data_IF_596020837023
#
_entry.id   IF_596020837023
#
_cell.length_a   1.000
_cell.length_b   1.000
_cell.length_c   1.000
_cell.angle_alpha   90.00
_cell.angle_beta   90.00
_cell.angle_gamma   90.00
#
_symmetry.space_group_name_H-M   'P 1'
#
loop_
_entity.id
_entity.type
_entity.pdbx_description
1 polymer ?
#
# COMPACT_ATOMS: atom_id res chain seq x y z
N UNK A 1 17.92 -17.64 19.95
CA UNK A 1 17.11 -17.18 19.37
C UNK A 1 16.26 -16.39 19.31
N UNK A 2 15.96 -15.46 18.88
CA UNK A 2 15.16 -14.21 19.47
C UNK A 2 14.12 -14.30 18.65
N UNK A 3 12.89 -14.73 18.76
CA UNK A 3 11.52 -14.83 18.36
C UNK A 3 10.91 -13.09 18.26
N UNK A 4 11.32 -12.45 16.63
CA UNK A 4 10.45 -11.63 16.64
C UNK A 4 9.21 -11.29 16.96
N UNK A 5 9.10 -10.63 17.66
CA UNK A 5 7.64 -10.28 18.42
C UNK A 5 7.16 -10.17 16.76
N UNK A 6 5.59 -10.79 17.15
CA UNK A 6 5.09 -10.70 15.74
C UNK A 6 4.35 -9.39 16.11
N UNK A 7 4.49 -8.40 15.14
CA UNK A 7 4.24 -7.22 14.66
C UNK A 7 2.73 -7.11 15.18
N UNK A 8 1.87 -6.84 15.85
CA UNK A 8 0.49 -7.01 15.87
C UNK A 8 0.03 -6.09 15.19
N UNK A 9 -0.81 -5.90 14.32
CA UNK A 9 -1.78 -5.61 13.26
C UNK A 9 -1.98 -4.37 13.68
N UNK A 10 -1.56 -3.14 13.03
CA UNK A 10 -2.21 -1.53 14.04
C UNK A 10 -3.67 -1.53 14.38
N UNK A 11 -4.16 -1.28 14.73
CA UNK A 11 -5.94 -0.91 15.12
C UNK A 11 -5.85 -0.07 13.77
N UNK A 12 -7.18 -0.21 13.09
CA UNK A 12 -7.52 0.40 12.13
C UNK A 12 -8.37 1.83 12.58
N UNK A 13 -8.04 2.85 11.63
CA UNK A 13 -8.62 4.36 12.38
C UNK A 13 -9.73 4.14 11.81
N UNK A 14 -10.73 4.81 13.11
CA UNK A 14 -11.74 4.92 13.43
C UNK A 14 -12.65 5.80 11.94
N UNK A 15 -12.19 6.68 11.33
CA UNK A 15 -12.03 7.69 9.78
C UNK A 15 -12.56 6.45 8.90
N UNK A 16 -11.72 5.29 8.96
CA UNK A 16 -11.79 4.43 7.24
C UNK A 16 -13.62 3.70 7.37
N UNK A 17 -13.85 3.27 6.05
CA UNK A 17 -15.53 2.37 5.68
C UNK A 17 -15.16 2.12 5.47
N UNK A 18 -16.15 0.60 5.31
CA UNK A 18 -16.30 -0.90 5.27
C UNK A 18 -14.98 -1.13 4.47
N UNK A 19 -14.71 -0.43 3.33
CA UNK A 19 -13.70 -0.91 2.09
C UNK A 19 -12.17 -0.71 2.57
N UNK A 20 -12.00 0.49 3.14
CA UNK A 20 -10.62 0.76 3.40
C UNK A 20 -10.23 -0.28 5.14
N UNK A 21 -11.51 -0.57 6.00
CA UNK A 21 -11.07 -1.32 7.01
C UNK A 21 -10.50 -2.93 6.25
N UNK A 22 -11.41 -3.12 5.10
CA UNK A 22 -10.95 -4.58 4.75
C UNK A 22 -9.56 -4.52 3.95
N UNK A 23 -9.50 -3.12 3.40
CA UNK A 23 -8.16 -2.87 2.54
C UNK A 23 -6.75 -3.45 3.74
N UNK A 24 -7.39 -2.19 5.04
CA UNK A 24 -6.43 -2.35 6.19
C UNK A 24 -6.08 -3.23 6.79
N UNK A 25 -6.93 -4.65 6.87
CA UNK A 25 -6.47 -6.03 7.50
C UNK A 25 -5.64 -6.62 6.24
N UNK A 26 -6.06 -6.70 5.41
CA UNK A 26 -5.70 -7.72 3.67
C UNK A 26 -3.75 -6.70 3.89
N UNK A 27 -3.60 -5.36 3.80
CA UNK A 27 -2.36 -4.92 3.46
C UNK A 27 -1.32 -5.23 4.67
N UNK A 28 -2.02 -5.14 5.59
CA UNK A 28 -0.83 -5.00 6.92
C UNK A 28 -0.53 -6.69 7.08
N UNK A 29 -1.67 -7.49 6.79
CA UNK A 29 -1.84 -9.03 7.01
C UNK A 29 -0.42 -9.39 5.84
N UNK A 30 -0.77 -9.07 4.81
CA UNK A 30 0.74 -9.11 3.47
C UNK A 30 1.71 -8.73 3.51
N UNK A 31 2.13 -7.56 4.48
CA UNK A 31 2.89 -6.49 4.78
C UNK A 31 3.67 -6.84 6.06
N UNK A 32 3.52 -8.01 6.48
CA UNK A 32 4.06 -7.96 8.27
C UNK A 32 5.15 -8.50 9.07
N UNK A 33 6.07 -8.65 7.49
CA UNK A 33 7.72 -9.20 7.01
C UNK A 33 8.05 -7.95 6.94
N UNK A 34 7.50 -6.44 6.24
CA UNK A 34 8.83 -5.65 5.60
C UNK A 34 7.93 -4.06 5.58
N UNK A 35 6.32 -4.21 6.36
CA UNK A 35 5.96 -3.02 6.75
C UNK A 35 6.33 -2.63 8.20
N UNK A 36 6.06 -1.11 8.15
CA UNK A 36 6.65 -0.96 9.47
C UNK A 36 5.69 -0.16 10.15
N UNK A 37 4.75 -0.75 11.55
CA UNK A 37 3.79 0.33 11.99
C UNK A 37 4.17 1.32 12.68
N UNK A 38 5.21 1.81 12.56
CA UNK A 38 5.63 2.92 13.09
C UNK A 38 6.00 4.41 11.85
N UNK A 39 6.53 3.97 10.62
CA UNK A 39 7.17 4.48 9.40
C UNK A 39 5.67 4.72 8.26
N UNK A 40 5.15 3.26 8.38
CA UNK A 40 4.52 3.33 7.09
C UNK A 40 2.71 3.29 7.28
N UNK A 41 2.75 3.64 8.65
CA UNK A 41 0.64 4.01 9.01
C UNK A 41 0.77 5.31 8.41
N UNK A 42 0.92 6.35 8.02
CA UNK A 42 0.58 7.59 7.63
C UNK A 42 -0.06 6.71 6.09
N UNK A 43 0.50 6.79 5.01
CA UNK A 43 0.63 6.08 4.14
C UNK A 43 -0.26 5.08 3.45
N UNK A 44 -0.18 4.11 4.76
CA UNK A 44 -1.37 2.79 4.70
C UNK A 44 -2.88 3.14 4.99
N UNK A 45 -2.97 4.58 5.55
CA UNK A 45 -3.63 5.20 6.36
C UNK A 45 -4.56 5.55 4.67
N UNK A 46 -3.64 6.63 4.09
CA UNK A 46 -3.99 6.90 3.04
C UNK A 46 -4.84 6.46 2.07
N UNK A 47 -3.80 5.11 1.76
CA UNK A 47 -4.33 3.98 0.65
C UNK A 47 -5.40 3.32 1.08
N UNK A 48 -5.80 3.29 2.11
CA UNK A 48 -7.53 2.87 3.11
C UNK A 48 -8.40 3.82 2.53
N UNK A 49 -8.19 4.87 3.00
CA UNK A 49 -9.05 6.48 2.60
C UNK A 49 -9.71 6.44 1.07
N UNK A 50 -8.42 6.23 0.30
CA UNK A 50 -8.30 6.54 -1.27
C UNK A 50 -9.36 5.15 -1.91
N UNK A 51 -9.16 4.13 -1.31
CA UNK A 51 -9.99 2.44 -1.34
C UNK A 51 -11.32 3.05 -0.99
N UNK A 52 -11.68 3.84 0.09
CA UNK A 52 -12.83 4.03 0.43
C UNK A 52 -13.52 5.13 -0.50
N UNK A 53 -12.77 5.94 -0.84
CA UNK A 53 -13.48 7.64 -1.55
C UNK A 53 -13.47 6.82 -3.20
N UNK A 54 -12.90 5.63 -3.28
CA UNK A 54 -12.87 5.44 -4.81
C UNK A 54 -14.49 4.33 -4.68
N UNK A 55 -14.70 3.72 -4.15
CA UNK A 55 -15.68 2.76 -4.06
C UNK A 55 -17.10 3.61 -3.39
N UNK A 56 -17.10 4.50 -3.06
CA UNK A 56 -18.26 5.85 -2.43
C UNK A 56 -18.20 6.36 -3.99
N UNK A 57 -17.62 6.69 -4.88
CA UNK A 57 -17.54 7.67 -6.14
C UNK A 57 -17.93 6.72 -6.83
N UNK A 58 -17.73 4.96 -7.21
CA UNK A 58 -18.51 3.99 -8.13
C UNK A 58 -19.75 4.00 -7.46
N UNK A 59 -19.89 3.61 -6.68
CA UNK A 59 -21.63 3.85 -5.83
C UNK A 59 -22.39 4.93 -6.73
N UNK A 60 -21.99 6.42 -6.44
CA UNK A 60 -22.84 7.16 -6.66
C UNK A 60 -22.70 7.61 -8.45
N UNK A 61 -21.69 6.92 -9.32
CA UNK A 61 -21.82 6.13 -10.61
C UNK A 61 -22.80 5.40 -10.93
N UNK A 62 -23.20 4.14 -10.17
CA UNK A 62 -23.47 3.60 -10.53
C UNK A 62 -25.59 3.68 -10.34
N UNK A 63 -25.33 4.57 -9.12
CA UNK A 63 -26.89 5.04 -8.54
C UNK A 63 -27.09 6.13 -10.28
N UNK A 64 -26.25 7.17 -10.42
CA UNK A 64 -26.78 7.93 -11.35
C UNK A 64 -26.48 7.97 -12.74
N UNK A 65 -25.52 6.73 -12.97
CA UNK A 65 -25.48 5.97 -14.24
C UNK A 65 -24.29 6.68 -14.91
N UNK A 66 -23.40 6.09 -16.14
CA UNK A 66 -22.30 6.71 -16.40
C UNK A 66 -22.50 7.94 -17.55
N UNK A 67 -23.63 8.28 -18.01
CA UNK A 67 -23.43 9.76 -18.70
C UNK A 67 -25.16 9.79 -18.09
N UNK A 68 -24.78 11.33 -17.90
CA UNK A 68 -25.62 12.68 -17.19
C UNK A 68 -25.93 13.31 -17.97
N UNK A 69 -26.97 14.43 -17.68
CA UNK A 69 -27.42 15.48 -18.45
C UNK A 69 -26.22 16.89 -17.93
N UNK A 70 -26.08 17.15 -18.80
CA UNK A 70 -24.96 18.58 -18.51
C UNK A 70 -26.28 19.63 -18.80
N UNK A 71 -25.54 20.91 -18.10
CA UNK A 71 -26.43 22.15 -17.90
C UNK A 71 -27.35 22.69 -18.73
N UNK A 72 -26.95 21.97 -20.37
CA UNK A 72 -27.77 22.71 -21.47
C UNK A 72 -28.83 21.66 -22.15
N UNK A 73 -28.68 20.39 -21.41
CA UNK A 73 -29.48 19.37 -21.15
C UNK A 73 -28.76 17.99 -22.24
N UNK A 74 -27.48 18.54 -23.27
CA UNK A 74 -26.72 17.40 -23.34
C UNK A 74 -25.94 16.49 -22.52
N UNK A 75 -26.11 15.08 -23.49
CA UNK A 75 -25.11 13.73 -22.62
C UNK A 75 -23.90 13.95 -22.26
N UNK A 76 -23.44 13.95 -21.02
CA UNK A 76 -22.37 13.66 -20.92
C UNK A 76 -21.88 12.41 -19.72
N UNK A 77 -20.34 12.21 -19.74
CA UNK A 77 -20.10 11.34 -18.94
C UNK A 77 -19.89 11.94 -18.18
N UNK A 78 -20.16 10.92 -16.80
CA UNK A 78 -20.42 11.09 -15.01
C UNK A 78 -19.20 11.77 -14.57
N UNK A 79 -19.04 13.13 -14.07
CA UNK A 79 -17.41 13.70 -13.96
C UNK A 79 -16.99 13.10 -12.85
N UNK A 80 -17.31 12.74 -12.16
CA UNK A 80 -16.64 11.35 -11.59
C UNK A 80 -15.88 9.98 -11.82
N UNK A 81 -16.07 9.94 -13.04
CA UNK A 81 -15.24 9.29 -14.09
C UNK A 81 -13.89 9.53 -14.31
N UNK A 82 -13.70 11.23 -14.31
CA UNK A 82 -12.52 11.30 -14.17
C UNK A 82 -11.62 10.98 -12.79
N UNK A 83 -12.39 11.44 -11.65
CA UNK A 83 -11.79 11.17 -10.35
C UNK A 83 -11.63 9.91 -9.80
N UNK A 84 -12.75 8.98 -11.07
CA UNK A 84 -12.08 7.50 -10.09
C UNK A 84 -10.62 7.21 -10.89
N UNK A 85 -10.57 7.59 -11.93
CA UNK A 85 -9.39 7.81 -13.13
C UNK A 85 -8.30 8.16 -12.16
N UNK A 86 -8.38 9.46 -11.47
CA UNK A 86 -7.34 10.11 -10.95
C UNK A 86 -6.49 9.07 -9.51
N UNK A 87 -8.12 8.75 -8.91
CA UNK A 87 -7.82 8.18 -7.03
C UNK A 87 -7.40 6.68 -7.85
N UNK A 88 -7.91 5.82 -8.79
CA UNK A 88 -7.15 4.50 -9.56
C UNK A 88 -5.33 5.10 -9.56
N UNK A 89 -4.89 5.75 -9.99
CA UNK A 89 -3.78 6.15 -10.37
C UNK A 89 -2.80 6.44 -8.89
N UNK A 90 -3.60 6.91 -8.31
CA UNK A 90 -3.13 7.67 -6.73
C UNK A 90 -2.47 6.19 -5.92
N UNK A 91 -3.97 5.26 -5.97
CA UNK A 91 -3.68 3.97 -5.47
C UNK A 91 -2.39 3.39 -5.58
N UNK A 92 -2.31 2.92 -7.10
CA UNK A 92 -1.05 2.53 -7.40
C UNK A 92 0.12 2.85 -6.83
N UNK A 93 0.10 4.61 -6.94
CA UNK A 93 1.41 4.76 -6.37
C UNK A 93 1.66 4.37 -5.04
N UNK A 94 0.55 4.43 -4.26
CA UNK A 94 0.34 3.95 -2.94
C UNK A 94 1.04 2.63 -2.73
N UNK A 95 0.58 1.66 -3.54
CA UNK A 95 0.60 0.49 -3.58
C UNK A 95 2.20 -0.15 -3.75
N UNK A 96 2.34 0.90 -4.88
CA UNK A 96 4.07 0.50 -5.24
C UNK A 96 5.41 0.87 -4.54
N UNK A 97 5.15 2.58 -3.43
CA UNK A 97 5.36 3.06 -2.60
C UNK A 97 5.38 2.20 -1.19
N UNK A 98 4.64 1.27 -1.02
CA UNK A 98 4.56 0.53 0.17
C UNK A 98 5.09 -1.20 0.18
N UNK A 99 5.41 -1.29 -1.45
CA UNK A 99 5.82 -2.36 -1.69
C UNK A 99 4.98 -3.41 -2.03
N UNK A 100 3.41 -3.61 -2.43
CA UNK A 100 2.55 -3.96 -2.73
C UNK A 100 2.62 -4.81 -3.89
N UNK A 101 3.36 -4.31 -5.11
CA UNK A 101 3.42 -4.46 -6.79
C UNK A 101 4.48 -5.40 -6.59
N UNK A 102 4.17 -6.73 -7.58
CA UNK A 102 5.40 -7.57 -7.56
C UNK A 102 6.62 -7.17 -7.78
N UNK A 103 6.82 -6.11 -8.72
CA UNK A 103 8.13 -5.66 -8.95
C UNK A 103 9.02 -4.87 -7.94
N UNK A 104 7.93 -4.31 -6.98
CA UNK A 104 8.42 -3.98 -5.88
C UNK A 104 9.22 -4.57 -4.87
N UNK A 105 7.67 -5.39 -4.44
CA UNK A 105 8.40 -6.89 -3.74
C UNK A 105 9.64 -7.42 -4.27
N UNK A 106 10.06 -7.96 -5.49
CA UNK A 106 11.30 -8.34 -5.58
C UNK A 106 12.47 -7.24 -5.78
N UNK A 107 11.93 -6.19 -5.75
CA UNK A 107 13.30 -5.19 -5.39
C UNK A 107 13.36 -5.34 -4.10
N UNK A 108 12.63 -5.70 -2.49
CA UNK A 108 12.68 -5.24 -1.28
C UNK A 108 13.94 -6.86 -1.43
N UNK A 109 13.18 -8.06 -1.91
CA UNK A 109 13.89 -9.38 -1.75
C UNK A 109 15.06 -9.05 -2.37
N UNK A 110 15.58 -8.61 -3.22
CA UNK A 110 16.81 -8.33 -3.54
C UNK A 110 17.74 -7.47 -3.10
N UNK A 111 17.43 -6.75 -1.73
CA UNK A 111 17.86 -5.54 -1.17
C UNK A 111 18.01 -6.26 0.03
N UNK A 112 17.29 -7.26 0.05
CA UNK A 112 17.63 -7.81 1.45
C UNK A 112 18.48 -9.11 1.54
N UNK A 113 18.67 -9.58 0.50
CA UNK A 113 19.77 -10.74 -0.04
C UNK A 113 21.18 -10.07 0.21
N UNK A 114 21.15 -8.92 -0.99
CA UNK A 114 22.79 -8.03 -0.89
C UNK A 114 22.70 -7.39 0.50
N UNK A 115 21.94 -7.07 1.04
CA UNK A 115 22.53 -6.79 3.05
C UNK A 115 23.06 -7.91 3.66
N UNK A 116 22.35 -9.50 3.70
CA UNK A 116 22.47 -10.44 4.12
C UNK A 116 24.38 -10.91 3.62
N UNK A 117 24.67 -10.78 2.17
CA UNK A 117 25.77 -10.71 1.89
C UNK A 117 27.23 -10.48 2.42
N UNK A 118 26.97 -8.93 2.01
CA UNK A 118 27.40 -7.72 2.53
C UNK A 118 28.12 -8.14 4.32
N UNK A 119 26.86 -8.38 5.18
CA UNK A 119 26.74 -8.63 6.09
C UNK A 119 28.00 -10.00 6.83
N UNK A 120 27.94 -11.22 5.96
CA UNK A 120 28.71 -12.43 6.23
C UNK A 120 30.08 -11.64 5.63
N UNK A 121 30.43 -10.99 4.46
CA UNK A 121 31.79 -10.68 4.02
C UNK A 121 32.39 -9.70 5.35
N UNK A 122 31.72 -9.17 6.04
CA UNK A 122 32.32 -8.64 6.96
C UNK A 122 32.79 -9.01 8.12
N UNK A 123 32.03 -10.12 8.81
CA UNK A 123 31.99 -10.74 9.61
C UNK A 123 32.93 -11.73 8.89
N UNK A 124 33.48 -12.37 7.88
CA UNK A 124 34.83 -12.92 7.08
C UNK A 124 35.95 -12.31 7.64
N UNK A 125 35.90 -11.11 6.85
CA UNK A 125 37.04 -9.87 7.16
C UNK A 125 37.84 -9.95 8.65
N UNK A 126 36.67 -10.05 9.76
CA UNK A 126 37.16 -9.59 11.08
C UNK A 126 37.96 -10.75 11.38
N UNK A 127 37.07 -12.01 11.05
CA UNK A 127 37.71 -13.64 11.37
C UNK A 127 39.32 -13.61 10.90
N UNK A 128 39.39 -13.23 10.08
CA UNK A 128 40.12 -13.68 9.18
C UNK A 128 41.85 -12.38 9.89
N UNK A 129 41.58 -11.43 10.42
CA UNK A 129 42.18 -10.29 10.86
C UNK A 129 42.35 -10.85 12.62
N UNK A 130 41.85 -11.41 13.30
CA UNK A 130 41.78 -11.88 14.78
C UNK A 130 42.71 -13.04 14.62
N UNK A 131 42.89 -13.65 13.74
CA UNK A 131 43.72 -14.89 13.63
C UNK A 131 45.11 -15.15 12.85
N UNK A 132 45.82 -13.73 13.08
CA UNK A 132 47.38 -13.67 12.75
C UNK A 132 47.32 -12.72 13.82
#
# INVERSE_FOLDING_TARGET
MQLAAVASIPAAPATLGETGRSVWERVWTAGQVWLSPTTDLDVLTRLCEAHDEREAMRDQVAQDGYMVAGSMGQMRAHPLLSEIRAIEAQITKYESLCGFTPTDRARLGYAEVKRASKLDELIARRQQRGAG
#
